data_IF_375963045602
#
_entry.id   IF_375963045602
#
_cell.length_a   1.000
_cell.length_b   1.000
_cell.length_c   1.000
_cell.angle_alpha   90.00
_cell.angle_beta   90.00
_cell.angle_gamma   90.00
#
_symmetry.space_group_name_H-M   'P 1'
#
loop_
_entity.id
_entity.type
_entity.pdbx_description
1 polymer ?
#
# COMPACT_ATOMS: atom_id res chain seq x y z
N UNK A 1 -19.36 -33.47 5.07
CA UNK A 1 -19.08 -31.88 5.09
C UNK A 1 -20.83 -31.24 4.70
N UNK A 2 -21.01 -30.29 5.22
CA UNK A 2 -22.10 -29.66 4.51
C UNK A 2 -21.94 -29.21 3.11
N UNK A 3 -23.00 -29.64 2.76
CA UNK A 3 -23.33 -29.18 0.97
C UNK A 3 -23.04 -27.78 0.47
N UNK A 4 -23.62 -26.80 1.34
CA UNK A 4 -23.03 -25.52 1.11
C UNK A 4 -21.60 -25.11 1.21
N UNK A 5 -20.85 -25.44 2.35
CA UNK A 5 -19.79 -25.56 3.00
C UNK A 5 -18.71 -26.02 1.80
N UNK A 6 -18.99 -27.44 1.43
CA UNK A 6 -18.18 -27.51 0.43
C UNK A 6 -18.12 -27.16 -0.91
N UNK A 7 -19.36 -26.26 -1.18
CA UNK A 7 -19.56 -25.43 -2.90
C UNK A 7 -18.70 -24.66 -2.82
N UNK A 8 -18.37 -24.00 -1.31
CA UNK A 8 -17.53 -22.68 -1.35
C UNK A 8 -16.37 -23.00 -0.89
N UNK A 9 -15.87 -24.08 -0.20
CA UNK A 9 -14.58 -24.34 0.16
C UNK A 9 -13.69 -25.26 -0.63
N UNK A 10 -14.34 -26.07 -1.19
CA UNK A 10 -14.10 -27.42 -2.50
C UNK A 10 -13.66 -26.74 -3.75
N UNK A 11 -12.35 -27.30 -4.71
CA UNK A 11 -12.72 -27.23 -5.65
C UNK A 11 -13.10 -28.44 -6.30
N UNK A 12 -13.59 -28.33 -7.43
CA UNK A 12 -14.14 -28.91 -8.45
C UNK A 12 -13.73 -30.38 -8.35
N UNK A 13 -12.57 -30.59 -8.10
CA UNK A 13 -11.77 -31.85 -7.70
C UNK A 13 -11.87 -32.60 -6.64
N UNK A 14 -11.67 -31.75 -5.92
CA UNK A 14 -12.42 -32.02 -4.39
C UNK A 14 -13.31 -32.59 -3.82
N UNK A 15 -14.55 -31.98 -4.49
CA UNK A 15 -15.59 -32.57 -3.91
C UNK A 15 -16.39 -33.66 -3.78
N UNK A 16 -15.86 -34.87 -4.43
CA UNK A 16 -16.04 -36.14 -4.46
C UNK A 16 -14.74 -37.32 -3.28
N UNK A 17 -14.01 -36.49 -2.87
CA UNK A 17 -13.02 -37.21 -2.60
C UNK A 17 -12.90 -36.74 -0.76
N UNK A 18 -13.34 -35.25 -0.56
CA UNK A 18 -12.57 -34.68 0.58
C UNK A 18 -14.39 -34.80 0.93
N UNK A 19 -14.64 -35.74 2.69
CA UNK A 19 -16.25 -35.13 3.23
C UNK A 19 -15.18 -34.51 4.31
N UNK A 20 -14.14 -34.19 4.90
CA UNK A 20 -13.64 -33.47 6.12
C UNK A 20 -12.75 -33.01 6.20
N UNK A 21 -11.98 -31.79 7.15
CA UNK A 21 -11.31 -30.83 7.02
C UNK A 21 -11.19 -30.86 8.31
N UNK A 22 -9.95 -30.31 8.52
CA UNK A 22 -9.51 -29.78 10.10
C UNK A 22 -10.35 -28.52 10.27
N UNK A 23 -10.22 -27.86 11.19
CA UNK A 23 -11.08 -26.69 11.88
C UNK A 23 -10.27 -25.69 10.89
N UNK A 24 -8.67 -25.33 11.44
CA UNK A 24 -7.77 -24.67 10.92
C UNK A 24 -8.03 -24.31 9.28
N UNK A 25 -8.11 -25.67 9.11
CA UNK A 25 -7.95 -25.36 7.26
C UNK A 25 -9.03 -25.29 6.45
N UNK A 26 -10.49 -25.22 6.97
CA UNK A 26 -11.97 -24.91 7.34
C UNK A 26 -11.63 -23.32 7.24
N UNK A 27 -11.08 -22.83 8.12
CA UNK A 27 -11.31 -21.05 8.59
C UNK A 27 -10.07 -20.71 7.08
N UNK A 28 -9.18 -21.17 6.74
CA UNK A 28 -8.06 -20.48 6.01
C UNK A 28 -8.67 -20.98 4.64
N UNK A 29 -9.30 -21.79 4.00
CA UNK A 29 -9.85 -21.48 2.92
C UNK A 29 -11.40 -21.22 2.53
N UNK A 30 -11.77 -20.66 3.72
CA UNK A 30 -12.99 -19.61 4.04
C UNK A 30 -12.70 -18.37 4.09
N UNK A 31 -11.63 -17.42 4.64
CA UNK A 31 -10.90 -16.39 4.47
C UNK A 31 -10.18 -15.99 3.41
N UNK A 32 -9.78 -17.32 2.28
CA UNK A 32 -9.02 -17.28 1.09
C UNK A 32 -10.40 -16.64 0.11
N UNK A 33 -11.29 -17.76 0.42
CA UNK A 33 -12.72 -17.75 -0.71
C UNK A 33 -13.30 -16.14 -0.38
N UNK A 34 -13.47 -15.37 0.30
CA UNK A 34 -13.62 -13.80 0.88
C UNK A 34 -12.80 -12.64 -0.16
N UNK A 35 -13.81 -12.11 -0.47
CA UNK A 35 -13.23 -10.65 -1.07
C UNK A 35 -12.15 -10.23 -0.12
N UNK A 36 -10.96 -9.82 -0.03
CA UNK A 36 -9.99 -9.28 1.25
C UNK A 36 -10.84 -7.43 0.62
N UNK A 37 -10.95 -7.20 2.67
CA UNK A 37 -11.60 -6.01 2.95
C UNK A 37 -10.83 -5.05 4.48
N UNK A 38 -10.82 -3.69 4.41
CA UNK A 38 -9.86 -3.39 5.45
C UNK A 38 -10.76 -1.94 5.87
N UNK A 39 -10.58 -1.56 6.79
CA UNK A 39 -11.06 -0.84 7.38
C UNK A 39 -10.62 0.54 7.95
N UNK A 40 -10.64 1.82 7.27
CA UNK A 40 -9.68 2.58 8.34
C UNK A 40 -10.03 3.72 9.21
N UNK A 41 -9.86 3.71 9.92
CA UNK A 41 -9.78 4.85 11.07
C UNK A 41 -9.15 5.73 11.13
N UNK A 42 -10.26 7.03 10.86
CA UNK A 42 -8.59 8.11 10.66
C UNK A 42 -9.60 8.92 12.17
N UNK A 43 -8.38 9.43 12.72
CA UNK A 43 -9.14 10.87 14.11
C UNK A 43 -9.97 11.63 12.94
N UNK A 44 -11.12 11.79 13.89
CA UNK A 44 -12.06 12.94 13.34
C UNK A 44 -12.86 12.66 12.48
N UNK A 45 -12.56 11.50 11.79
CA UNK A 45 -13.75 11.12 10.75
C UNK A 45 -14.12 9.69 11.27
N UNK A 46 -15.17 8.88 10.26
CA UNK A 46 -16.41 8.07 10.54
C UNK A 46 -15.44 6.82 9.90
N UNK A 47 -15.52 5.64 10.18
CA UNK A 47 -14.64 4.78 9.66
C UNK A 47 -14.78 4.27 8.38
N UNK A 48 -14.13 4.34 7.32
CA UNK A 48 -14.53 3.73 5.91
C UNK A 48 -14.04 2.58 5.71
N UNK A 49 -15.00 1.63 4.98
CA UNK A 49 -14.31 0.34 4.91
C UNK A 49 -14.01 0.46 3.55
N UNK A 50 -12.80 0.01 3.26
CA UNK A 50 -12.32 0.15 1.67
C UNK A 50 -12.31 -1.41 0.98
N UNK A 51 -12.27 -1.95 -0.19
CA UNK A 51 -12.22 -3.01 -0.80
C UNK A 51 -10.83 -3.16 -1.13
N UNK A 52 -10.25 -4.58 -1.15
CA UNK A 52 -9.13 -4.38 -1.77
C UNK A 52 -8.26 -5.07 -0.99
N UNK A 53 -6.82 -5.46 -0.98
CA UNK A 53 -5.53 -5.69 0.07
C UNK A 53 -4.95 -4.57 0.45
N UNK A 54 -4.99 -4.45 1.73
CA UNK A 54 -4.30 -3.26 2.29
C UNK A 54 -3.00 -3.20 1.88
N UNK A 55 -2.26 -2.27 1.60
CA UNK A 55 -1.02 -2.29 0.77
C UNK A 55 0.39 -1.23 1.51
N UNK A 56 1.01 -1.04 2.29
CA UNK A 56 1.75 -0.08 2.62
C UNK A 56 2.11 1.03 1.54
N UNK A 57 2.31 2.20 1.93
CA UNK A 57 2.71 3.09 0.88
C UNK A 57 4.21 3.07 0.84
N UNK A 58 4.65 3.00 -0.07
CA UNK A 58 5.86 2.91 -0.95
C UNK A 58 6.50 4.16 -1.11
N UNK A 59 7.81 4.44 -0.25
CA UNK A 59 8.88 5.42 -0.54
C UNK A 59 9.96 5.46 -1.49
N UNK A 60 9.88 5.62 -2.67
CA UNK A 60 11.60 5.15 -3.54
C UNK A 60 12.42 5.68 -3.82
N UNK A 61 13.59 5.81 -3.40
CA UNK A 61 14.30 7.11 -3.62
C UNK A 61 15.04 6.53 -5.21
N UNK A 62 14.85 7.21 -5.96
CA UNK A 62 15.71 6.58 -7.68
C UNK A 62 16.69 7.80 -8.43
N UNK A 63 17.20 7.55 -8.62
CA UNK A 63 18.27 8.45 -9.55
C UNK A 63 17.77 8.69 -11.34
N UNK A 64 17.02 9.85 -11.39
CA UNK A 64 17.60 10.11 -12.62
C UNK A 64 18.08 10.34 -13.59
N UNK A 65 18.63 10.85 -14.98
CA UNK A 65 19.82 11.29 -15.94
C UNK A 65 20.07 12.62 -15.26
N UNK A 66 21.53 11.93 -15.13
CA UNK A 66 22.14 13.73 -14.71
C UNK A 66 22.20 13.29 -13.16
N UNK A 67 22.52 12.37 -12.65
CA UNK A 67 22.63 12.24 -11.16
C UNK A 67 21.60 12.63 -10.12
N UNK A 68 20.67 13.03 -10.68
CA UNK A 68 19.48 14.06 -9.91
C UNK A 68 18.68 13.22 -9.01
N UNK A 69 18.39 13.04 -7.90
CA UNK A 69 17.90 11.76 -6.81
C UNK A 69 16.17 12.81 -6.79
N UNK A 70 15.01 11.48 -6.69
CA UNK A 70 13.25 12.09 -6.90
C UNK A 70 13.15 10.67 -6.01
N UNK A 71 12.42 11.18 -5.05
CA UNK A 71 11.76 10.77 -4.02
C UNK A 71 10.25 10.20 -4.88
N UNK A 72 9.66 8.98 -4.88
CA UNK A 72 8.69 8.96 -5.63
C UNK A 72 7.75 7.95 -4.03
N UNK A 73 6.59 8.10 -4.16
CA UNK A 73 5.25 7.87 -2.64
C UNK A 73 4.24 7.77 -3.95
N UNK A 74 4.05 6.28 -3.73
CA UNK A 74 3.29 5.38 -3.68
C UNK A 74 1.95 4.65 -3.21
N UNK A 75 0.41 4.43 -3.51
CA UNK A 75 0.19 3.84 -2.81
C UNK A 75 -1.28 5.11 -1.75
N UNK A 76 -0.40 6.62 -1.91
CA UNK A 76 -1.33 7.05 -0.48
C UNK A 76 -2.70 6.93 -0.28
N UNK A 77 -3.35 7.01 -1.69
CA UNK A 77 -4.61 6.36 -1.76
C UNK A 77 -5.62 5.20 -0.56
N UNK A 78 -4.58 4.44 -0.19
CA UNK A 78 -5.03 3.47 1.26
C UNK A 78 -5.40 3.79 2.14
N UNK A 79 -4.61 5.07 2.30
CA UNK A 79 -5.07 6.03 3.40
C UNK A 79 -6.04 6.57 3.58
N UNK A 80 -6.84 6.72 2.32
CA UNK A 80 -7.48 8.20 2.61
C UNK A 80 -7.07 9.19 2.63
N UNK A 81 -6.00 9.28 2.34
CA UNK A 81 -5.48 10.53 2.30
C UNK A 81 -5.29 11.87 1.21
N UNK A 82 -5.66 13.18 1.12
CA UNK A 82 -5.90 13.72 -0.24
C UNK A 82 -4.40 14.09 -0.59
N UNK A 83 -4.34 13.57 -2.03
CA UNK A 83 -2.70 13.69 -2.33
C UNK A 83 -2.34 15.13 -2.45
N UNK A 84 -3.35 15.81 -2.91
CA UNK A 84 -3.10 17.30 -3.27
C UNK A 84 -2.66 18.14 -2.02
N UNK A 85 -3.47 17.95 -1.10
CA UNK A 85 -2.98 18.44 0.10
C UNK A 85 -1.70 18.16 0.95
N UNK A 86 -1.32 16.89 0.31
CA UNK A 86 0.03 16.31 1.29
C UNK A 86 1.38 16.99 -0.06
N UNK A 87 0.81 16.69 -1.16
CA UNK A 87 1.85 17.70 -2.50
C UNK A 87 1.65 18.76 -2.03
N UNK A 88 0.95 19.87 -1.34
CA UNK A 88 0.86 21.04 -0.59
C UNK A 88 2.21 21.13 0.19
N UNK A 89 1.76 20.38 1.63
CA UNK A 89 2.52 20.42 2.32
C UNK A 89 4.05 19.92 2.24
N UNK A 90 4.34 19.03 1.60
CA UNK A 90 5.35 18.23 0.99
C UNK A 90 6.43 19.47 0.48
N UNK A 91 5.39 20.50 -0.51
CA UNK A 91 5.78 21.20 -1.32
C UNK A 91 6.81 22.39 -0.76
N UNK A 92 5.73 22.37 0.55
CA UNK A 92 6.40 23.44 1.89
C UNK A 92 7.62 22.97 2.48
N UNK A 93 7.98 21.80 2.73
CA UNK A 93 8.75 21.50 3.82
C UNK A 93 9.84 21.16 3.17
N UNK A 94 9.77 20.54 1.73
CA UNK A 94 10.86 20.03 1.19
C UNK A 94 11.51 21.10 0.29
N UNK A 95 10.95 22.11 0.45
CA UNK A 95 11.41 23.49 -0.65
C UNK A 95 11.73 23.26 -2.03
N UNK A 96 10.99 22.11 -2.30
CA UNK A 96 11.35 21.09 -3.44
C UNK A 96 10.28 21.52 -4.85
N UNK A 97 10.25 21.27 -5.68
CA UNK A 97 9.50 20.86 -7.21
C UNK A 97 8.99 19.73 -6.99
N UNK A 98 7.37 19.94 -6.83
CA UNK A 98 6.28 18.42 -6.51
C UNK A 98 5.57 18.03 -7.49
N UNK A 99 5.62 16.88 -8.04
CA UNK A 99 5.11 16.49 -9.44
C UNK A 99 3.53 15.32 -8.89
N UNK A 100 2.46 15.80 -9.00
CA UNK A 100 1.54 14.29 -9.12
C UNK A 100 1.55 13.96 -10.29
N UNK A 101 1.78 12.30 -10.50
CA UNK A 101 1.73 11.60 -11.53
C UNK A 101 1.32 10.29 -11.24
N UNK A 102 0.71 10.00 -12.60
CA UNK A 102 -0.36 8.68 -12.27
C UNK A 102 -1.74 8.20 -13.08
N UNK A 103 -2.15 7.36 -13.70
CA UNK A 103 -3.23 6.87 -14.01
C UNK A 103 -4.68 6.68 -13.16
N UNK A 104 -5.66 6.87 -13.64
CA UNK A 104 -6.65 6.83 -12.87
C UNK A 104 -6.87 6.16 -11.25
N UNK A 105 -5.84 4.70 -11.26
CA UNK A 105 -6.15 4.16 -9.94
C UNK A 105 -4.87 4.23 -9.42
N UNK A 106 -3.92 5.02 -9.84
CA UNK A 106 -2.24 4.67 -9.34
C UNK A 106 -2.38 6.41 -9.10
N UNK A 107 -2.39 7.21 -8.26
CA UNK A 107 -1.36 8.04 -8.07
C UNK A 107 -0.08 7.79 -7.47
N UNK A 108 0.79 8.79 -7.91
CA UNK A 108 2.40 9.00 -7.17
C UNK A 108 2.46 9.96 -6.80
N UNK A 109 3.04 10.64 -5.90
CA UNK A 109 3.58 11.82 -5.93
C UNK A 109 5.02 11.89 -6.23
N UNK A 110 5.50 12.86 -6.71
CA UNK A 110 7.54 12.44 -7.13
C UNK A 110 7.94 14.09 -6.62
N UNK A 111 8.68 14.20 -5.19
CA UNK A 111 9.20 14.91 -4.93
C UNK A 111 10.99 15.01 -5.54
N UNK A 112 11.36 16.32 -6.35
CA UNK A 112 12.56 16.00 -6.16
C UNK A 112 13.43 16.50 -5.23
N UNK A 113 14.51 15.81 -5.02
CA UNK A 113 15.62 15.57 -4.38
C UNK A 113 15.44 13.99 -3.46
N UNK A 114 16.39 13.94 -2.55
CA UNK A 114 16.29 12.73 -1.52
C UNK A 114 15.33 13.65 -0.26
N UNK A 115 14.17 12.83 0.42
CA UNK A 115 13.77 13.70 1.29
C UNK A 115 12.82 12.74 1.74
N UNK A 116 13.25 11.60 2.16
CA UNK A 116 12.75 10.24 2.46
C UNK A 116 12.32 10.52 3.96
N UNK A 117 13.20 11.12 4.88
CA UNK A 117 13.13 11.68 6.46
C UNK A 117 12.13 12.61 6.25
N UNK A 118 11.71 13.45 5.16
CA UNK A 118 11.03 14.60 5.68
C UNK A 118 9.80 14.18 5.12
N UNK A 119 9.63 12.95 4.52
CA UNK A 119 8.16 12.01 3.71
C UNK A 119 7.49 11.32 4.95
N UNK A 120 8.55 10.55 5.24
CA UNK A 120 7.90 10.61 6.83
C UNK A 120 7.68 11.14 7.82
N UNK A 121 8.11 12.01 8.19
CA UNK A 121 7.98 13.06 9.26
C UNK A 121 6.39 13.65 8.68
N UNK A 122 5.90 13.88 7.59
CA UNK A 122 4.84 14.18 7.15
C UNK A 122 3.74 13.12 7.29
N UNK A 123 4.23 12.09 7.10
CA UNK A 123 3.02 10.74 6.73
C UNK A 123 2.83 10.76 8.40
N UNK A 124 3.75 10.64 9.03
CA UNK A 124 3.82 10.50 10.62
C UNK A 124 2.36 11.65 11.43
N UNK A 125 2.51 12.59 10.57
CA UNK A 125 1.89 13.42 10.84
C UNK A 125 0.10 13.88 10.63
N UNK A 126 0.07 12.98 9.67
CA UNK A 126 -1.23 12.25 8.75
C UNK A 126 -1.46 11.16 9.28
N UNK A 127 -1.01 10.64 10.45
CA UNK A 127 -1.38 9.64 11.47
C UNK A 127 -1.34 8.19 10.55
N UNK A 128 -0.04 7.93 9.34
CA UNK A 128 0.12 6.78 8.75
C UNK A 128 1.44 6.42 9.92
N UNK A 129 1.09 5.14 10.36
CA UNK A 129 2.17 4.19 11.22
C UNK A 129 3.08 3.87 10.23
N UNK A 130 4.11 3.90 11.12
CA UNK A 130 5.67 3.54 10.39
C UNK A 130 5.78 2.11 9.61
N UNK A 131 4.76 1.09 10.51
CA UNK A 131 4.92 -0.16 9.42
C UNK A 131 4.18 -0.04 8.74
N UNK A 132 3.73 0.46 7.95
CA UNK A 132 2.86 0.43 6.86
C UNK A 132 3.92 1.57 6.00
N UNK A 133 5.08 1.75 6.20
CA UNK A 133 5.84 2.74 5.25
C UNK A 133 7.05 1.84 4.60
N UNK A 134 7.06 1.29 3.18
CA UNK A 134 8.36 0.65 3.32
C UNK A 134 9.11 1.56 2.08
N UNK A 135 10.07 1.46 2.14
CA UNK A 135 11.41 2.59 1.80
C UNK A 135 12.27 1.83 1.21
N UNK A 136 12.28 2.11 -0.09
CA UNK A 136 13.47 1.79 -0.89
C UNK A 136 14.28 2.98 -1.53
N UNK A 137 15.24 2.34 -1.06
CA UNK A 137 16.79 3.16 -2.27
C UNK A 137 17.44 2.20 -3.50
N UNK A 138 16.77 2.58 -4.63
CA UNK A 138 17.37 2.16 -5.82
C UNK A 138 17.96 3.28 -6.35
N UNK A 139 19.35 3.23 -5.51
CA UNK A 139 20.42 3.83 -6.11
C UNK A 139 21.16 2.76 -6.95
N UNK A 140 21.91 3.71 -8.45
CA UNK A 140 22.72 2.69 -9.11
C UNK A 140 23.62 2.20 -7.89
N UNK A 141 23.84 1.09 -7.63
CA UNK A 141 24.76 0.26 -6.88
C UNK A 141 26.11 0.35 -8.05
N UNK A 142 27.26 1.19 -7.30
CA UNK A 142 28.61 1.66 -8.10
C UNK A 142 29.33 0.10 -8.60
N UNK A 143 29.33 -0.31 -10.02
CA UNK A 143 30.01 -1.30 -9.78
C UNK A 143 31.59 -1.47 -8.99
N UNK A 144 31.91 -1.77 -8.08
CA UNK A 144 33.20 -2.26 -7.87
C UNK A 144 34.46 -2.46 -8.78
N UNK A 145 34.87 -1.45 -9.44
CA UNK A 145 36.16 -2.19 -10.70
C UNK A 145 37.30 -2.88 -9.01
#
# INVERSE_FOLDING_TARGET
>A
MDPTLALVLLTKNERDSINQLERASLVERLCQSMTPHHIINLPGKDPVAVKGVFSPVQVIVEERASKKTVTRILKLEMFMLNLEEIANKLKIECASSISIAGKKDANELMVQGNHVAKVKKILASYHVPERYIEVDMNLKKKKKK
#
